data_IF_161650232238
#
_entry.id   IF_161650232238
#
_cell.length_a   1.000
_cell.length_b   1.000
_cell.length_c   1.000
_cell.angle_alpha   90.00
_cell.angle_beta   90.00
_cell.angle_gamma   90.00
#
_symmetry.space_group_name_H-M   'P 1'
#
loop_
_entity.id
_entity.type
_entity.pdbx_description
1 polymer ?
#
# COMPACT_ATOMS: atom_id res chain seq x y z
N UNK A 1 13.38 35.92 59.72
CA UNK A 1 13.63 34.84 59.13
C UNK A 1 12.75 34.58 58.07
N UNK A 2 13.16 34.75 56.51
CA UNK A 2 12.06 34.86 55.54
C UNK A 2 11.60 33.42 55.35
N UNK A 3 10.51 33.23 54.73
CA UNK A 3 10.61 31.92 53.43
C UNK A 3 9.09 32.29 53.14
N UNK A 4 9.26 32.76 52.01
CA UNK A 4 8.52 32.99 50.34
C UNK A 4 8.15 32.43 49.98
N UNK A 5 7.04 31.23 50.08
CA UNK A 5 6.56 30.45 49.33
C UNK A 5 6.20 30.35 48.45
N UNK A 6 6.99 30.61 47.33
CA UNK A 6 6.37 30.67 45.35
C UNK A 6 5.73 29.06 45.19
N UNK A 7 4.61 29.29 45.41
CA UNK A 7 3.40 28.24 44.26
C UNK A 7 3.39 28.88 43.19
N UNK A 8 5.12 27.97 42.34
CA UNK A 8 5.13 28.31 41.05
C UNK A 8 3.39 26.70 40.23
N UNK A 9 2.72 27.57 40.24
CA UNK A 9 1.49 26.81 39.61
C UNK A 9 1.94 26.54 37.89
N UNK A 10 2.80 25.53 37.41
CA UNK A 10 3.53 25.03 35.92
C UNK A 10 1.80 25.15 35.64
N UNK A 11 0.81 25.45 35.13
CA UNK A 11 -0.51 25.43 33.98
C UNK A 11 0.80 24.52 32.95
N UNK A 12 0.81 22.89 33.52
CA UNK A 12 1.00 22.25 31.91
C UNK A 12 -0.45 22.11 31.24
N UNK A 13 -0.50 23.57 30.16
CA UNK A 13 -1.32 23.32 28.93
C UNK A 13 -0.81 22.14 28.41
N UNK A 14 -1.88 21.13 28.24
CA UNK A 14 -1.74 19.79 27.79
C UNK A 14 -2.45 20.41 26.52
N UNK A 15 -1.58 21.04 25.30
CA UNK A 15 -1.75 21.40 23.89
C UNK A 15 -1.84 19.73 23.37
N UNK A 16 -3.15 19.75 23.19
CA UNK A 16 -3.92 18.35 22.77
C UNK A 16 -3.53 19.15 21.01
N UNK A 17 -2.66 18.49 20.93
CA UNK A 17 -2.84 19.40 18.84
C UNK A 17 -3.90 18.24 18.14
N UNK A 18 -4.72 18.33 18.16
CA UNK A 18 -6.07 18.66 17.49
C UNK A 18 -5.52 18.10 15.98
N UNK A 19 -5.92 16.72 15.72
CA UNK A 19 -5.22 16.45 13.99
C UNK A 19 -6.08 17.42 13.12
N UNK A 20 -5.28 17.78 12.18
CA UNK A 20 -5.70 18.19 11.35
C UNK A 20 -6.58 17.32 10.23
N UNK A 21 -8.02 17.53 9.97
CA UNK A 21 -8.98 16.79 9.05
C UNK A 21 -9.05 17.44 7.84
N UNK A 22 -8.79 16.63 6.34
CA UNK A 22 -8.33 17.88 5.33
C UNK A 22 -10.14 17.50 4.96
N UNK A 23 -10.38 18.58 4.74
CA UNK A 23 -11.75 19.17 4.20
C UNK A 23 -12.18 18.07 2.75
N UNK A 24 -13.03 17.85 2.74
CA UNK A 24 -13.43 17.47 1.41
C UNK A 24 -12.70 18.04 0.01
N UNK A 25 -12.97 19.70 0.24
CA UNK A 25 -11.95 20.35 -1.45
C UNK A 25 -10.08 20.04 -1.01
N UNK A 26 -9.66 20.05 0.52
CA UNK A 26 -8.50 19.49 0.44
C UNK A 26 -8.25 18.28 -0.26
N UNK A 27 -8.87 17.44 -0.13
CA UNK A 27 -8.71 16.21 -0.54
C UNK A 27 -8.59 16.47 -1.79
N UNK A 28 -9.64 16.94 -2.53
CA UNK A 28 -9.76 16.94 -3.99
C UNK A 28 -8.30 17.65 -4.59
N UNK A 29 -7.62 18.64 -4.36
CA UNK A 29 -6.66 19.26 -4.33
C UNK A 29 -5.48 18.41 -4.39
N UNK A 30 -5.26 17.60 -3.10
CA UNK A 30 -4.62 17.13 -2.59
C UNK A 30 -3.62 15.90 -3.82
N UNK A 31 -2.07 15.80 -4.05
CA UNK A 31 -1.46 15.03 -5.04
C UNK A 31 -1.70 13.49 -4.11
N UNK A 32 -2.08 12.75 -5.32
CA UNK A 32 -1.93 12.43 -6.49
C UNK A 32 -3.70 12.65 -6.97
N UNK A 33 -4.12 12.73 -6.40
CA UNK A 33 -6.03 12.95 -7.07
C UNK A 33 -6.58 14.30 -7.66
N UNK A 34 -5.46 15.31 -7.48
CA UNK A 34 -5.87 16.19 -8.00
C UNK A 34 -5.69 16.20 -9.51
N UNK A 35 -4.46 15.33 -9.86
CA UNK A 35 -3.93 15.34 -11.28
C UNK A 35 -4.97 13.97 -11.90
N UNK A 36 -5.30 13.07 -11.04
CA UNK A 36 -5.91 11.74 -11.14
C UNK A 36 -7.17 11.90 -12.19
N UNK A 37 -6.91 11.25 -13.15
CA UNK A 37 -8.80 11.21 -13.75
C UNK A 37 -9.27 10.49 -13.84
N UNK A 38 -8.65 8.91 -13.36
CA UNK A 38 -9.23 7.62 -12.88
C UNK A 38 -8.16 6.92 -11.91
N UNK A 39 -8.82 6.48 -10.91
CA UNK A 39 -8.06 5.67 -9.89
C UNK A 39 -8.66 4.34 -10.32
N UNK A 40 -7.63 3.25 -9.70
CA UNK A 40 -7.78 1.79 -10.17
C UNK A 40 -7.22 1.36 -8.88
N UNK A 41 -7.73 0.24 -8.11
CA UNK A 41 -7.09 -0.38 -6.97
C UNK A 41 -6.73 -2.05 -7.77
N UNK A 42 -5.86 -2.92 -7.27
CA UNK A 42 -5.53 -4.05 -8.37
C UNK A 42 -5.14 -4.83 -7.27
N UNK A 43 -4.86 -6.23 -7.34
CA UNK A 43 -4.44 -7.00 -6.59
C UNK A 43 -3.81 -7.95 -7.88
N UNK A 44 -2.50 -7.86 -6.99
CA UNK A 44 -1.22 -8.61 -7.96
C UNK A 44 -0.68 -9.63 -7.07
N UNK A 45 0.40 -10.87 -7.69
CA UNK A 45 1.44 -11.64 -6.99
C UNK A 45 0.54 -12.14 -5.54
N UNK A 46 -0.77 -12.65 -5.70
CA UNK A 46 -1.88 -13.03 -5.03
C UNK A 46 -1.60 -14.47 -4.75
N UNK A 47 -0.78 -15.08 -5.63
CA UNK A 47 -0.84 -16.57 -5.76
C UNK A 47 0.79 -16.93 -5.70
N UNK A 48 1.87 -15.89 -5.30
CA UNK A 48 3.69 -15.97 -5.00
C UNK A 48 3.36 -16.08 -3.26
N UNK A 49 4.46 -17.00 -2.38
CA UNK A 49 4.28 -16.84 -1.51
C UNK A 49 5.60 -15.95 -1.09
N UNK A 50 6.37 -15.38 -2.01
CA UNK A 50 7.61 -14.47 -2.11
C UNK A 50 7.90 -14.09 -3.50
N UNK A 51 8.68 -13.60 -3.10
CA UNK A 51 10.02 -13.00 -4.82
C UNK A 51 10.81 -14.11 -4.91
N UNK A 52 11.23 -15.00 -3.14
CA UNK A 52 12.14 -15.89 -3.73
C UNK A 52 11.94 -17.34 -4.14
N UNK A 53 12.42 -17.80 -5.32
CA UNK A 53 12.15 -18.82 -6.25
C UNK A 53 11.90 -20.05 -5.46
N UNK A 54 10.89 -20.91 -5.21
CA UNK A 54 10.75 -22.42 -4.93
C UNK A 54 12.06 -23.06 -5.17
N UNK A 55 12.37 -23.69 -3.97
CA UNK A 55 13.71 -24.53 -3.98
C UNK A 55 13.69 -25.52 -5.55
N UNK A 56 14.30 -25.71 -6.04
CA UNK A 56 13.82 -27.07 -7.62
C UNK A 56 14.18 -28.32 -6.35
N UNK A 57 13.72 -29.33 -6.32
CA UNK A 57 13.73 -30.85 -5.83
C UNK A 57 14.78 -31.42 -6.13
N UNK A 58 15.35 -32.14 -5.29
CA UNK A 58 16.72 -32.70 -5.95
C UNK A 58 16.46 -33.81 -6.52
N UNK A 59 17.45 -34.38 -7.24
CA UNK A 59 17.90 -35.17 -8.89
C UNK A 59 17.89 -36.46 -7.60
N UNK A 60 16.98 -37.41 -8.31
CA UNK A 60 16.99 -38.29 -7.24
C UNK A 60 15.55 -38.86 -7.43
N UNK A 61 14.96 -40.29 -7.51
CA UNK A 61 13.74 -41.49 -7.62
C UNK A 61 13.33 -40.97 -8.94
N UNK A 62 11.86 -40.13 -9.33
CA UNK A 62 11.00 -40.39 -10.06
C UNK A 62 11.67 -38.43 -11.06
N UNK A 63 12.36 -37.78 -10.40
CA UNK A 63 12.47 -36.66 -11.28
C UNK A 63 13.79 -36.69 -11.67
N UNK A 64 13.66 -36.68 -12.83
CA UNK A 64 14.90 -36.59 -14.03
C UNK A 64 15.32 -35.26 -14.73
N UNK A 65 16.31 -35.03 -15.39
CA UNK A 65 16.75 -33.99 -15.72
C UNK A 65 15.36 -33.22 -17.02
N UNK A 66 14.47 -34.23 -17.67
CA UNK A 66 13.57 -33.60 -18.43
C UNK A 66 12.59 -32.91 -17.20
N UNK A 67 12.20 -33.76 -16.50
CA UNK A 67 11.33 -33.03 -15.62
C UNK A 67 11.68 -31.91 -15.02
N UNK A 68 13.14 -31.86 -14.08
CA UNK A 68 13.43 -30.69 -13.89
C UNK A 68 13.46 -29.44 -15.16
N UNK A 69 13.08 -30.20 -16.20
CA UNK A 69 13.31 -28.88 -17.60
C UNK A 69 12.33 -28.06 -17.54
N UNK A 70 11.19 -28.72 -17.48
CA UNK A 70 9.93 -28.92 -17.33
C UNK A 70 9.11 -27.66 -16.30
N UNK A 71 9.95 -27.81 -14.82
CA UNK A 71 9.66 -26.91 -13.80
C UNK A 71 10.28 -25.81 -14.01
N UNK A 72 11.20 -25.79 -14.96
CA UNK A 72 11.48 -24.16 -14.99
C UNK A 72 11.10 -23.29 -16.32
N UNK A 73 10.54 -24.25 -16.90
CA UNK A 73 10.23 -24.07 -18.20
C UNK A 73 8.48 -23.17 -18.07
N UNK A 74 8.13 -23.93 -17.06
CA UNK A 74 7.00 -23.42 -16.67
C UNK A 74 6.94 -22.70 -15.07
N UNK A 75 7.89 -22.32 -14.53
CA UNK A 75 8.13 -21.62 -13.25
C UNK A 75 7.70 -20.29 -13.83
N UNK A 76 6.82 -19.85 -13.07
CA UNK A 76 6.09 -18.34 -13.09
C UNK A 76 6.73 -17.40 -11.67
N UNK A 77 7.08 -16.41 -12.30
CA UNK A 77 7.68 -15.37 -11.07
C UNK A 77 6.68 -13.82 -10.80
N UNK A 78 6.85 -13.43 -9.97
CA UNK A 78 5.92 -12.77 -9.50
C UNK A 78 6.27 -11.53 -10.47
N UNK A 79 5.49 -10.09 -10.73
CA UNK A 79 5.86 -9.41 -11.59
C UNK A 79 6.23 -8.10 -10.40
N UNK A 80 7.17 -7.19 -11.17
CA UNK A 80 7.12 -5.98 -10.46
C UNK A 80 6.28 -4.86 -11.00
N UNK A 81 5.59 -4.44 -10.40
CA UNK A 81 4.38 -3.11 -10.86
C UNK A 81 5.06 -2.21 -11.60
N UNK A 82 6.12 -1.65 -11.02
CA UNK A 82 6.88 -0.42 -11.74
C UNK A 82 7.39 -0.51 -12.87
N UNK A 83 8.02 -2.21 -12.80
CA UNK A 83 8.64 -2.46 -15.02
C UNK A 83 6.80 -2.98 -15.54
N UNK A 84 6.50 -3.38 -14.59
CA UNK A 84 4.73 -3.48 -15.75
C UNK A 84 3.71 -2.14 -16.33
N UNK A 85 4.50 -1.45 -15.30
CA UNK A 85 3.33 0.10 -15.89
C UNK A 85 4.16 0.63 -16.78
N UNK A 86 5.92 0.96 -16.86
CA UNK A 86 6.48 1.19 -17.64
C UNK A 86 6.90 0.89 -19.04
N UNK A 87 6.74 -1.14 -19.17
CA UNK A 87 6.07 -1.51 -20.61
C UNK A 87 5.16 -1.44 -20.65
N UNK A 88 4.18 -0.95 -20.08
CA UNK A 88 2.55 -0.78 -20.49
C UNK A 88 1.67 -2.15 -20.21
N UNK A 89 2.92 -3.12 -19.73
CA UNK A 89 2.58 -4.46 -19.85
C UNK A 89 1.61 -4.62 -18.53
N UNK A 90 0.64 -5.15 -18.22
CA UNK A 90 -0.12 -5.61 -17.03
C UNK A 90 -0.78 -6.78 -17.32
N UNK A 91 0.47 -7.88 -17.79
CA UNK A 91 -0.38 -9.32 -17.17
C UNK A 91 0.88 -9.73 -16.50
N UNK A 92 -0.46 -10.00 -15.55
CA UNK A 92 -0.09 -11.07 -14.30
C UNK A 92 -0.42 -10.33 -12.86
N UNK A 93 -1.46 -9.24 -13.46
CA UNK A 93 -2.45 -8.31 -12.56
C UNK A 93 -3.67 -9.50 -12.21
N UNK A 94 -4.04 -10.12 -10.89
CA UNK A 94 -4.96 -11.05 -11.13
C UNK A 94 -6.11 -10.26 -11.15
N UNK A 95 -6.78 -9.07 -10.52
CA UNK A 95 -7.73 -8.29 -9.84
C UNK A 95 -7.39 -7.31 -10.57
N UNK A 96 -8.45 -6.14 -10.72
CA UNK A 96 -8.50 -4.93 -10.78
C UNK A 96 -10.19 -4.52 -10.74
N UNK A 97 -10.22 -3.21 -10.04
CA UNK A 97 -11.12 -2.37 -10.02
C UNK A 97 -10.95 -0.54 -10.33
N UNK A 98 -11.57 -0.20 -11.41
CA UNK A 98 -12.16 1.23 -11.63
C UNK A 98 -12.73 1.94 -10.29
N UNK A 99 -12.42 2.33 -9.55
CA UNK A 99 -12.92 3.69 -8.63
C UNK A 99 -13.86 4.58 -9.57
N UNK A 100 -15.10 4.51 -8.92
CA UNK A 100 -16.28 5.60 -9.09
C UNK A 100 -15.95 7.36 -8.01
N UNK A 101 -16.30 7.90 -8.26
CA UNK A 101 -16.08 9.47 -7.74
C UNK A 101 -16.35 9.13 -6.31
N UNK A 102 -17.05 8.56 -5.88
CA UNK A 102 -17.60 8.44 -4.52
C UNK A 102 -16.73 7.58 -3.77
N UNK A 103 -16.22 6.35 -4.58
CA UNK A 103 -15.48 4.97 -3.96
C UNK A 103 -13.96 6.14 -3.99
N UNK A 104 -13.46 6.70 -4.63
CA UNK A 104 -12.07 7.18 -4.91
C UNK A 104 -12.15 8.30 -3.65
N UNK A 105 -13.03 9.19 -3.57
CA UNK A 105 -13.78 10.07 -2.66
C UNK A 105 -13.73 9.55 -1.17
N UNK A 106 -13.88 8.22 -0.66
CA UNK A 106 -13.96 7.07 0.33
C UNK A 106 -12.71 6.80 0.42
N UNK A 107 -11.55 6.01 -0.54
CA UNK A 107 -10.27 5.88 -0.12
C UNK A 107 -10.17 6.91 -0.13
N UNK A 108 -9.90 8.03 -0.37
CA UNK A 108 -8.82 9.18 -0.34
C UNK A 108 -8.88 10.02 1.57
N UNK A 109 -9.96 9.74 1.38
CA UNK A 109 -10.55 10.18 3.23
C UNK A 109 -9.67 9.26 4.27
N UNK A 110 -10.21 7.87 3.49
CA UNK A 110 -9.33 6.97 4.48
C UNK A 110 -7.93 7.20 4.53
N UNK A 111 -6.84 7.47 3.04
CA UNK A 111 -5.47 7.59 3.21
C UNK A 111 -5.51 9.02 4.27
N UNK A 112 -6.28 10.05 4.04
CA UNK A 112 -5.85 11.34 4.73
C UNK A 112 -6.53 11.96 6.04
N UNK A 113 -7.55 10.76 6.61
CA UNK A 113 -8.40 11.30 7.54
C UNK A 113 -8.27 10.45 8.06
N UNK A 114 -7.83 9.41 8.14
CA UNK A 114 -7.93 8.36 9.22
C UNK A 114 -6.78 8.34 10.38
N UNK A 115 -5.67 9.12 10.20
CA UNK A 115 -4.77 9.38 11.31
C UNK A 115 -4.19 10.85 10.89
N UNK A 116 -3.24 11.49 12.23
CA UNK A 116 -3.02 12.47 12.33
C UNK A 116 -1.62 12.38 12.23
N UNK A 117 -1.05 13.80 11.98
CA UNK A 117 0.21 14.22 11.68
C UNK A 117 1.60 13.71 13.72
N UNK A 118 2.59 12.82 13.18
CA UNK A 118 3.45 12.71 13.94
C UNK A 118 4.60 12.14 13.18
N UNK A 119 6.03 12.99 13.65
CA UNK A 119 6.90 12.84 12.98
C UNK A 119 7.38 11.77 12.84
N UNK A 120 8.36 11.89 11.44
CA UNK A 120 9.21 11.29 10.74
C UNK A 120 10.36 9.73 11.56
N UNK A 121 9.69 9.18 12.88
CA UNK A 121 10.65 8.66 14.09
C UNK A 121 10.23 7.40 13.45
N UNK A 122 11.32 6.84 12.67
CA UNK A 122 11.83 5.16 13.04
C UNK A 122 10.31 4.23 12.41
N UNK A 123 9.98 4.34 11.58
CA UNK A 123 9.79 3.00 10.34
C UNK A 123 11.07 1.77 10.89
N UNK A 124 11.28 0.92 12.15
CA UNK A 124 11.16 -0.42 11.80
C UNK A 124 10.98 -0.93 10.39
N UNK A 125 11.99 -0.80 9.50
CA UNK A 125 12.16 -1.37 8.18
C UNK A 125 12.42 -2.72 8.88
N UNK A 126 11.27 -3.74 9.50
CA UNK A 126 10.89 -4.97 8.51
C UNK A 126 10.88 -5.50 6.84
N UNK A 127 12.23 -6.15 6.59
CA UNK A 127 12.48 -6.32 5.36
C UNK A 127 12.24 -6.70 4.46
N UNK A 128 10.84 -7.56 5.02
CA UNK A 128 9.77 -7.88 4.14
C UNK A 128 9.08 -7.22 3.83
N UNK A 129 9.11 -6.50 2.34
CA UNK A 129 7.98 -5.91 1.82
C UNK A 129 7.35 -6.98 0.19
N UNK A 130 6.40 -7.58 0.52
CA UNK A 130 6.16 -8.19 -0.88
C UNK A 130 4.85 -7.84 -0.75
N UNK A 131 4.12 -6.74 -1.75
CA UNK A 131 3.00 -6.15 -2.05
C UNK A 131 2.06 -7.01 -3.04
N UNK A 132 1.27 -7.03 -2.37
CA UNK A 132 0.09 -7.81 -3.45
C UNK A 132 -0.88 -6.84 -3.75
N UNK A 133 -1.12 -5.72 -3.41
CA UNK A 133 -2.62 -4.68 -4.23
C UNK A 133 -1.58 -3.67 -4.06
N UNK A 134 -2.40 -2.61 -4.98
CA UNK A 134 -2.26 -1.30 -5.36
C UNK A 134 -2.71 0.22 -5.57
N UNK A 135 -2.50 0.96 -5.69
CA UNK A 135 -3.43 2.13 -6.05
C UNK A 135 -2.98 2.41 -7.04
N UNK A 136 -3.54 2.56 -8.34
CA UNK A 136 -3.29 3.26 -9.29
C UNK A 136 -3.84 4.35 -9.97
N UNK A 137 -2.93 5.72 -10.84
CA UNK A 137 -3.32 6.76 -10.39
C UNK A 137 -3.15 6.95 -12.07
N UNK A 138 -4.46 7.22 -12.61
CA UNK A 138 -4.12 8.02 -14.51
C UNK A 138 -4.63 8.98 -14.78
N UNK A 139 -3.67 9.56 -15.85
CA UNK A 139 -3.83 10.98 -16.20
C UNK A 139 -5.22 10.82 -17.76
N UNK A 140 -4.76 12.05 -18.28
CA UNK A 140 -5.71 12.27 -18.95
C UNK A 140 -5.47 11.06 -20.32
N UNK A 141 -4.59 10.74 -20.62
CA UNK A 141 -4.14 9.88 -21.63
C UNK A 141 -4.15 8.40 -21.45
N UNK A 142 -4.40 7.92 -20.25
CA UNK A 142 -4.84 6.63 -19.55
C UNK A 142 -3.41 6.01 -19.38
N UNK A 143 -2.59 7.16 -18.86
CA UNK A 143 -1.17 6.55 -18.20
C UNK A 143 -1.40 6.63 -17.16
N UNK A 144 -0.60 5.90 -16.67
CA UNK A 144 -0.40 5.20 -14.78
C UNK A 144 0.83 6.58 -14.39
N UNK A 145 0.22 7.61 -13.92
CA UNK A 145 1.98 8.38 -13.28
C UNK A 145 2.49 8.24 -12.26
N UNK A 146 1.02 7.71 -11.24
CA UNK A 146 1.76 7.80 -9.66
C UNK A 146 0.80 6.20 -8.89
N UNK A 147 1.21 5.33 -8.22
CA UNK A 147 1.07 4.41 -7.92
C UNK A 147 1.59 4.65 -6.52
N UNK A 148 0.71 3.69 -5.38
CA UNK A 148 0.71 3.32 -4.12
C UNK A 148 0.73 1.54 -4.02
N UNK A 149 1.87 0.95 -4.12
CA UNK A 149 1.89 0.04 -3.36
C UNK A 149 1.98 -0.81 -2.01
N UNK A 150 0.69 -1.78 -1.69
CA UNK A 150 0.21 -2.03 -0.14
C UNK A 150 0.63 -3.22 -0.15
N UNK A 151 1.13 -3.48 1.01
CA UNK A 151 1.33 -4.95 1.70
C UNK A 151 0.71 -4.90 3.13
N UNK A 152 -0.74 -5.50 3.25
CA UNK A 152 -1.47 -5.79 4.26
C UNK A 152 -0.99 -6.58 5.04
N UNK A 153 -0.55 -7.40 4.64
CA UNK A 153 0.36 -8.98 5.79
C UNK A 153 1.35 -8.17 6.30
N UNK A 154 2.22 -7.10 5.87
CA UNK A 154 3.21 -6.24 6.30
C UNK A 154 2.86 -5.24 6.53
N UNK A 155 1.53 -4.66 6.97
CA UNK A 155 1.31 -3.65 7.39
C UNK A 155 2.58 -2.53 6.60
N UNK A 156 2.93 -2.34 5.66
CA UNK A 156 3.13 -1.54 4.97
C UNK A 156 2.94 -0.95 3.58
N UNK A 157 3.30 0.16 3.03
CA UNK A 157 3.22 0.65 1.83
C UNK A 157 3.79 2.03 1.28
N UNK A 158 4.38 1.75 -0.15
CA UNK A 158 5.63 2.40 -1.06
C UNK A 158 5.17 3.32 -2.02
N UNK A 159 4.65 4.56 -1.66
CA UNK A 159 4.71 4.75 -3.15
C UNK A 159 5.56 5.13 -4.09
N UNK A 160 5.19 5.19 -5.55
CA UNK A 160 6.14 5.40 -6.20
C UNK A 160 7.22 6.79 -6.33
N UNK A 161 6.28 8.35 -5.81
CA UNK A 161 6.26 9.52 -6.09
C UNK A 161 6.66 9.88 -4.23
N UNK A 162 7.66 10.57 -3.88
CA UNK A 162 7.49 11.61 -2.55
C UNK A 162 6.50 12.45 -2.51
N UNK A 163 5.50 13.01 -3.85
CA UNK A 163 4.63 13.34 -3.41
C UNK A 163 3.07 12.57 -3.10
N UNK A 164 3.36 11.26 -3.61
CA UNK A 164 2.80 10.67 -2.93
C UNK A 164 2.71 9.98 -1.09
N UNK A 165 3.57 10.43 -0.84
CA UNK A 165 4.30 10.12 0.27
C UNK A 165 3.86 11.14 1.78
N UNK A 166 2.98 11.86 1.24
CA UNK A 166 1.97 12.81 2.37
C UNK A 166 1.02 12.12 3.19
N UNK A 167 1.02 10.79 3.30
CA UNK A 167 0.18 9.71 3.96
C UNK A 167 0.30 10.29 5.27
N UNK A 168 -0.87 10.57 6.14
CA UNK A 168 -0.39 10.38 7.46
C UNK A 168 0.00 9.70 7.91
N UNK A 169 0.23 9.32 9.30
CA UNK A 169 1.52 8.48 9.68
C UNK A 169 0.35 7.63 10.45
N UNK A 170 0.89 5.98 10.61
CA UNK A 170 0.49 4.81 10.16
C UNK A 170 -0.14 4.45 11.77
N UNK A 171 -1.74 4.82 12.07
CA UNK A 171 -2.30 4.11 13.36
C UNK A 171 -3.10 2.89 13.44
N UNK A 172 -3.22 2.27 14.04
CA UNK A 172 -4.45 1.54 14.87
C UNK A 172 -5.26 1.02 13.86
N UNK A 173 -5.29 0.22 13.23
CA UNK A 173 -6.46 -0.29 12.54
C UNK A 173 -6.51 0.54 10.84
N UNK A 174 -5.65 1.47 10.78
CA UNK A 174 -5.57 2.11 9.21
C UNK A 174 -5.20 0.54 8.48
N UNK A 175 -4.37 -0.08 8.15
CA UNK A 175 -4.38 -0.76 7.26
C UNK A 175 -6.06 -1.93 7.35
N UNK A 176 -6.19 -2.52 8.32
CA UNK A 176 -7.08 -3.41 8.17
C UNK A 176 -8.50 -2.67 7.82
N UNK A 177 -8.55 -1.04 7.85
CA UNK A 177 -9.66 -0.51 7.27
C UNK A 177 -9.62 -0.40 6.35
N UNK A 178 -8.11 -0.12 5.65
CA UNK A 178 -8.12 0.12 4.05
C UNK A 178 -8.31 -1.69 3.52
N UNK A 179 -7.52 -2.46 3.84
CA UNK A 179 -7.62 -3.85 3.49
C UNK A 179 -9.35 -4.20 2.91
N UNK A 180 -10.52 -3.76 4.12
CA UNK A 180 -11.79 -3.73 4.00
C UNK A 180 -12.25 -2.87 3.02
N UNK A 181 -11.46 -2.06 3.01
CA UNK A 181 -12.28 -1.31 1.65
C UNK A 181 -11.89 -1.71 0.46
N UNK A 182 -10.96 -2.40 -0.01
CA UNK A 182 -10.48 -3.20 -1.10
C UNK A 182 -11.00 -4.89 -1.51
N UNK A 183 -11.50 -5.12 -0.12
CA UNK A 183 -11.91 -6.68 0.19
C UNK A 183 -14.02 -6.72 -0.35
N UNK A 184 -14.39 -4.83 -0.07
CA UNK A 184 -15.35 -4.65 -0.06
C UNK A 184 -16.15 -4.72 -1.88
N UNK A 185 -14.60 -4.04 -2.60
CA UNK A 185 -14.64 -4.16 -3.94
C UNK A 185 -14.35 -5.62 -4.71
N UNK A 186 -14.18 -6.09 -3.78
CA UNK A 186 -13.82 -8.12 -4.51
C UNK A 186 -12.57 -7.97 -4.62
N UNK A 187 -11.50 -7.17 -4.25
CA UNK A 187 -10.24 -7.78 -4.08
C UNK A 187 -9.72 -8.26 -3.37
N UNK A 188 -8.82 -9.48 -3.39
CA UNK A 188 -7.92 -10.30 -2.37
C UNK A 188 -7.25 -9.35 -2.65
N UNK A 189 -6.51 -9.94 -0.98
CA UNK A 189 -5.57 -8.86 -0.13
C UNK A 189 -4.11 -9.24 -0.04
N UNK A 190 -4.28 -10.42 0.50
CA UNK A 190 -3.60 -11.65 0.89
C UNK A 190 -3.05 -13.24 0.12
N UNK A 191 -1.75 -13.39 0.17
CA UNK A 191 -1.48 -14.69 -0.40
C UNK A 191 -3.08 -15.72 -0.28
N UNK A 192 -3.58 -16.21 -1.15
CA UNK A 192 -3.98 -17.18 -1.59
C UNK A 192 -3.73 -18.51 -2.53
N UNK A 193 -3.45 -19.08 -1.26
CA UNK A 193 -3.05 -21.02 -1.47
C UNK A 193 -3.93 -21.58 -2.68
N UNK A 194 -4.90 -21.20 -3.23
CA UNK A 194 -5.93 -22.01 -3.39
C UNK A 194 -6.01 -22.03 -5.53
N UNK A 195 -5.10 -20.85 -5.71
CA UNK A 195 -4.67 -21.02 -7.53
C UNK A 195 -3.45 -21.40 -7.86
#
# INVERSE_FOLDING_TARGET
MKKLLFFVFIVVFSISYSQKKFSTNEIFNTSPLQKAVKVKIISYNINFISEVRTPLPPIGGKIDSAVIKRIIENQKFPISLKNSIENEDLVGIDEMKILNFKETFDLFKLLYNTCGKFPNQLRSVSMCFFPRNAILFYDENDKVFDFLEICFECQRMEPLSEESTEINDVCDNFYSNLEKFFQSKGLQTQFNRRK
#
